data_IF_820774069929
#
_entry.id   IF_820774069929
#
_cell.length_a   1.000
_cell.length_b   1.000
_cell.length_c   1.000
_cell.angle_alpha   90.00
_cell.angle_beta   90.00
_cell.angle_gamma   90.00
#
_symmetry.space_group_name_H-M   'P 1'
#
loop_
_entity.id
_entity.type
_entity.pdbx_description
1 polymer ?
#
# COMPACT_ATOMS: atom_id res chain seq x y z
N UNK A 1 11.07 1.24 -1.76
CA UNK A 1 12.39 1.17 -2.22
C UNK A 1 13.36 -0.34 -1.57
N UNK A 2 13.32 -1.17 -2.04
CA UNK A 2 14.16 -2.28 -2.36
C UNK A 2 15.58 -2.72 -2.96
N UNK A 3 16.73 -2.71 -2.45
CA UNK A 3 17.72 -3.44 -2.94
C UNK A 3 17.67 -4.77 -3.05
N UNK A 4 17.83 -4.68 -4.73
CA UNK A 4 18.00 -6.29 -5.28
C UNK A 4 19.73 -6.71 -5.09
N UNK A 5 20.41 -6.47 -4.25
CA UNK A 5 21.86 -6.69 -4.26
C UNK A 5 22.10 -8.05 -3.47
N UNK A 6 22.87 -9.03 -3.99
CA UNK A 6 23.03 -10.21 -3.45
C UNK A 6 23.79 -10.26 -1.98
N UNK A 7 23.04 -10.82 -1.26
CA UNK A 7 22.95 -10.74 0.44
C UNK A 7 22.40 -9.75 1.29
N UNK A 8 21.46 -8.98 1.08
CA UNK A 8 20.33 -8.41 1.43
C UNK A 8 19.38 -8.84 2.24
N UNK A 9 19.03 -8.47 3.21
CA UNK A 9 18.28 -9.08 4.13
C UNK A 9 16.56 -7.85 4.10
N UNK A 10 15.69 -9.24 3.57
CA UNK A 10 14.15 -8.25 3.38
C UNK A 10 13.60 -8.54 4.50
N UNK A 11 12.35 -8.07 4.55
CA UNK A 11 11.89 -8.21 6.37
C UNK A 11 11.61 -7.35 6.99
N UNK A 12 11.26 -7.45 8.43
CA UNK A 12 10.78 -6.66 9.72
C UNK A 12 11.41 -5.67 9.73
N UNK A 13 13.03 -5.89 10.06
CA UNK A 13 14.16 -5.93 10.63
C UNK A 13 15.16 -4.74 9.08
N UNK A 14 14.55 -5.03 7.93
CA UNK A 14 14.99 -4.18 7.40
C UNK A 14 15.42 -2.87 7.62
N UNK A 15 16.76 -2.28 7.11
CA UNK A 15 17.02 -0.96 8.26
C UNK A 15 16.93 0.42 7.10
N UNK A 16 16.44 -0.08 5.59
CA UNK A 16 15.76 0.75 5.02
C UNK A 16 14.03 0.89 5.24
N UNK A 17 13.63 0.03 5.78
CA UNK A 17 12.09 0.70 5.82
C UNK A 17 11.95 1.30 6.58
N UNK A 18 12.34 2.23 7.08
CA UNK A 18 12.03 3.43 8.35
C UNK A 18 12.44 4.66 7.02
N UNK A 19 13.78 4.71 6.50
CA UNK A 19 14.27 5.47 5.53
C UNK A 19 13.29 5.97 4.44
N UNK A 20 13.03 4.63 3.71
CA UNK A 20 12.24 4.55 2.60
C UNK A 20 10.61 4.90 2.76
N UNK A 21 10.43 5.07 4.20
CA UNK A 21 9.25 5.38 4.50
C UNK A 21 9.25 6.75 4.63
N UNK A 22 9.81 7.79 5.03
CA UNK A 22 10.31 8.82 5.56
C UNK A 22 10.84 9.75 3.72
N UNK A 23 11.66 9.45 3.46
CA UNK A 23 11.67 9.61 1.66
C UNK A 23 10.35 9.75 1.18
N UNK A 24 9.58 8.47 0.88
CA UNK A 24 8.03 8.82 0.59
C UNK A 24 7.23 10.02 0.74
N UNK A 25 7.31 10.28 2.00
CA UNK A 25 6.78 11.26 2.76
C UNK A 25 7.26 12.84 2.28
N UNK A 26 8.08 12.55 2.30
CA UNK A 26 9.17 13.84 1.93
C UNK A 26 8.96 14.32 0.43
N UNK A 27 8.33 13.53 -0.54
CA UNK A 27 8.62 13.65 -1.61
C UNK A 27 6.75 14.00 -2.38
N UNK A 28 6.23 13.02 -1.20
CA UNK A 28 4.22 13.63 -1.18
C UNK A 28 4.26 15.02 -0.43
N UNK A 29 4.84 15.22 0.54
CA UNK A 29 4.78 16.79 0.64
C UNK A 29 5.67 17.68 -0.02
N UNK A 30 6.50 17.52 -0.76
CA UNK A 30 7.13 18.37 -1.41
C UNK A 30 6.15 18.59 -3.24
N UNK A 31 5.75 17.57 -3.48
CA UNK A 31 4.96 17.55 -4.83
C UNK A 31 3.69 18.11 -4.52
N UNK A 32 2.97 18.37 -2.60
CA UNK A 32 1.31 18.72 -2.69
C UNK A 32 1.95 20.30 -2.37
N UNK A 33 2.98 20.72 -1.70
CA UNK A 33 3.49 22.18 -1.86
C UNK A 33 3.42 22.67 -2.75
N UNK A 34 3.93 21.78 -3.74
CA UNK A 34 3.99 22.57 -5.26
C UNK A 34 2.45 22.85 -6.36
N UNK A 35 1.28 22.16 -5.25
CA UNK A 35 0.11 22.31 -6.04
C UNK A 35 -0.21 20.86 -7.27
N UNK A 36 0.70 20.18 -7.23
CA UNK A 36 0.76 18.98 -7.90
C UNK A 36 -0.49 17.64 -7.57
N UNK A 37 -0.87 17.47 -8.43
CA UNK A 37 -1.78 16.19 -8.29
C UNK A 37 -1.27 14.68 -8.23
N UNK A 38 -1.23 14.06 -7.30
CA UNK A 38 -0.08 12.50 -6.85
C UNK A 38 -1.07 11.14 -6.62
N UNK A 39 -0.28 10.54 -7.34
CA UNK A 39 -1.11 9.10 -6.72
C UNK A 39 -0.03 8.41 -6.27
N UNK A 40 -0.25 8.16 -4.89
CA UNK A 40 0.72 7.46 -4.16
C UNK A 40 0.01 5.92 -3.71
N UNK A 41 1.13 5.34 -4.11
CA UNK A 41 0.45 3.75 -4.16
C UNK A 41 1.56 2.62 -2.79
N UNK A 42 0.91 1.72 -2.00
CA UNK A 42 1.49 1.09 -0.84
C UNK A 42 0.25 0.39 -0.25
N UNK A 43 1.08 -0.68 0.26
CA UNK A 43 -0.14 -1.19 1.17
C UNK A 43 -0.24 -0.74 2.84
N UNK A 44 -0.68 0.35 2.76
CA UNK A 44 -1.05 1.83 3.88
C UNK A 44 -2.06 0.85 5.21
N UNK A 45 -1.05 0.56 6.06
CA UNK A 45 -1.29 0.12 7.18
C UNK A 45 -1.69 0.99 7.71
N UNK A 46 -3.00 1.17 9.14
CA UNK A 46 -3.12 2.54 9.40
C UNK A 46 -2.30 2.35 10.88
N UNK A 47 -1.34 1.94 11.39
CA UNK A 47 -0.71 2.47 12.49
C UNK A 47 0.91 3.43 12.03
N UNK A 48 0.84 2.79 10.43
CA UNK A 48 2.17 3.29 10.03
C UNK A 48 1.69 4.43 9.26
N UNK A 49 0.80 4.81 8.70
CA UNK A 49 0.92 5.61 7.82
C UNK A 49 -0.76 6.70 7.89
N UNK A 50 -1.45 6.71 8.61
CA UNK A 50 -2.19 7.89 9.01
C UNK A 50 -1.55 8.97 9.77
N UNK A 51 -0.37 8.69 11.05
CA UNK A 51 0.45 9.75 11.20
C UNK A 51 1.05 10.78 10.11
N UNK A 52 1.20 9.99 8.99
CA UNK A 52 2.17 11.08 7.92
C UNK A 52 1.16 11.11 7.16
N UNK A 53 -0.24 10.46 6.63
CA UNK A 53 -1.02 10.78 5.86
C UNK A 53 -1.64 12.32 6.59
N UNK A 54 -1.96 12.47 7.82
CA UNK A 54 -2.82 13.08 8.10
C UNK A 54 -2.34 14.54 8.18
N UNK A 55 -0.84 15.10 7.85
CA UNK A 55 -0.42 16.06 8.16
C UNK A 55 -0.49 16.45 6.15
N UNK A 56 -0.75 16.05 5.32
CA UNK A 56 -0.99 16.14 4.03
C UNK A 56 -2.06 16.83 3.70
N UNK A 57 -3.20 16.51 4.62
CA UNK A 57 -4.25 17.01 4.10
C UNK A 57 -4.53 18.75 4.24
N UNK A 58 -3.69 19.35 4.70
CA UNK A 58 -3.10 20.70 4.90
C UNK A 58 -2.81 21.55 3.93
N UNK A 59 -2.27 20.67 2.63
CA UNK A 59 -1.81 20.86 1.72
C UNK A 59 -2.11 20.22 0.50
N UNK A 60 -3.38 19.64 0.53
CA UNK A 60 -3.82 18.73 -0.58
C UNK A 60 -5.35 18.17 -0.34
N UNK A 61 -6.21 17.80 -1.43
CA UNK A 61 -7.52 17.27 -1.32
C UNK A 61 -6.92 15.91 -1.16
N UNK A 62 -7.51 14.91 -0.34
CA UNK A 62 -6.72 13.71 -0.21
C UNK A 62 -8.04 12.96 -0.09
N UNK A 63 -7.61 11.65 -1.19
CA UNK A 63 -8.94 10.78 -1.32
C UNK A 63 -8.26 9.03 -1.36
N UNK A 64 -9.02 8.09 -0.50
CA UNK A 64 -8.29 6.93 -0.26
C UNK A 64 -8.84 5.93 -1.29
N UNK A 65 -8.47 4.98 -1.83
CA UNK A 65 -8.51 3.76 -2.79
C UNK A 65 -8.26 2.59 -2.13
N UNK A 66 -9.05 1.78 -1.92
CA UNK A 66 -8.19 0.71 -1.01
C UNK A 66 -8.61 -0.33 -2.36
N UNK A 67 -7.75 -0.97 -2.45
CA UNK A 67 -8.10 -2.05 -3.35
C UNK A 67 -7.90 -3.55 -2.96
N UNK A 68 -8.85 -4.42 -2.83
CA UNK A 68 -9.67 -5.44 -2.00
C UNK A 68 -9.60 -6.55 -2.56
N UNK A 69 -9.22 -8.01 -1.91
CA UNK A 69 -9.55 -9.15 -2.41
C UNK A 69 -9.70 -9.96 -1.22
N UNK A 70 -10.82 -11.30 -1.00
CA UNK A 70 -10.40 -11.82 -0.08
C UNK A 70 -8.92 -12.31 0.43
N UNK A 71 -8.48 -13.31 1.85
CA UNK A 71 -7.16 -13.58 1.82
C UNK A 71 -7.09 -14.56 1.28
N UNK A 72 -7.44 -15.41 0.65
CA UNK A 72 -7.15 -16.82 0.37
C UNK A 72 -6.90 -16.33 -1.36
N UNK A 73 -7.59 -15.08 -1.83
CA UNK A 73 -7.52 -15.09 -3.50
C UNK A 73 -5.95 -14.04 -2.94
N UNK A 74 -5.80 -13.40 -1.68
CA UNK A 74 -3.95 -12.35 -1.97
C UNK A 74 -3.19 -13.38 -1.38
N UNK A 75 -3.40 -14.53 -0.54
CA UNK A 75 -2.38 -15.52 -0.21
C UNK A 75 -1.97 -16.13 -1.47
N UNK A 76 -2.81 -16.66 -2.23
CA UNK A 76 -2.71 -17.40 -3.35
C UNK A 76 -1.98 -17.07 -4.74
N UNK A 77 -2.23 -15.58 -5.00
CA UNK A 77 -1.10 -14.19 -5.56
C UNK A 77 -0.22 -13.94 -5.28
N UNK A 78 -0.20 -14.01 -3.73
CA UNK A 78 1.55 -14.12 -2.89
C UNK A 78 2.73 -15.01 -3.70
N UNK A 79 1.65 -16.29 -3.36
CA UNK A 79 2.36 -17.53 -3.85
C UNK A 79 3.04 -17.79 -5.06
N UNK A 80 1.70 -17.41 -5.99
CA UNK A 80 1.98 -17.33 -7.62
C UNK A 80 3.07 -15.95 -8.11
N UNK A 81 3.14 -14.94 -7.68
CA UNK A 81 4.58 -14.10 -7.43
C UNK A 81 5.24 -14.47 -7.31
N UNK A 82 5.99 -15.12 -5.90
CA UNK A 82 7.26 -15.46 -5.22
C UNK A 82 7.70 -16.10 -6.18
N UNK A 83 6.84 -17.30 -6.45
CA UNK A 83 7.59 -18.46 -7.44
C UNK A 83 7.67 -18.07 -8.94
N UNK A 84 7.04 -16.67 -9.36
CA UNK A 84 7.07 -16.59 -10.94
C UNK A 84 8.10 -15.22 -10.89
N UNK A 85 8.40 -14.56 -10.14
CA UNK A 85 8.89 -13.20 -10.30
C UNK A 85 10.12 -13.17 -9.48
N UNK A 86 11.02 -13.07 -10.57
CA UNK A 86 12.16 -13.31 -9.40
C UNK A 86 12.57 -11.93 -8.48
N UNK A 87 12.30 -10.35 -9.09
CA UNK A 87 12.00 -9.84 -8.34
C UNK A 87 11.59 -9.74 -7.09
N UNK A 88 10.33 -10.67 -6.83
CA UNK A 88 9.94 -10.78 -5.50
C UNK A 88 10.70 -10.99 -4.37
N UNK A 89 12.17 -11.64 -4.47
CA UNK A 89 13.18 -12.06 -3.59
C UNK A 89 13.47 -10.75 -2.98
N UNK A 90 13.34 -9.47 -3.40
CA UNK A 90 14.01 -8.68 -2.82
C UNK A 90 12.97 -7.82 -2.13
N UNK A 91 11.49 -9.22 -1.43
CA UNK A 91 10.38 -8.76 -0.61
C UNK A 91 10.44 -9.46 0.13
N UNK A 92 9.71 -9.45 1.55
CA UNK A 92 9.81 -10.28 2.23
C UNK A 92 8.65 -11.21 2.36
N UNK A 93 8.39 -11.62 1.36
CA UNK A 93 7.48 -12.46 0.59
C UNK A 93 7.54 -14.23 1.58
N UNK A 94 8.35 -14.59 1.15
CA UNK A 94 9.09 -15.83 2.21
C UNK A 94 8.83 -16.27 3.50
N UNK A 95 9.04 -15.01 4.43
CA UNK A 95 8.61 -14.36 5.55
C UNK A 95 7.35 -14.17 6.10
N UNK A 96 6.77 -13.68 4.92
CA UNK A 96 5.26 -13.77 5.10
C UNK A 96 4.67 -15.02 5.07
N UNK A 97 4.65 -15.59 4.20
CA UNK A 97 4.51 -17.07 3.81
C UNK A 97 4.52 -18.00 4.67
N UNK A 98 5.93 -17.89 5.24
CA UNK A 98 6.17 -18.79 6.56
C UNK A 98 5.45 -18.16 8.06
N UNK A 99 5.50 -17.13 8.31
CA UNK A 99 4.80 -16.61 9.33
C UNK A 99 2.71 -17.18 9.23
N UNK A 100 2.41 -17.52 8.16
CA UNK A 100 1.19 -17.40 8.11
C UNK A 100 0.93 -19.22 8.20
N UNK A 101 2.10 -19.83 7.98
CA UNK A 101 1.81 -21.52 7.67
C UNK A 101 2.40 -21.56 9.19
N UNK A 102 2.31 -21.40 10.11
CA UNK A 102 2.87 -21.31 11.78
C UNK A 102 1.85 -20.60 12.29
N UNK A 103 0.70 -20.04 11.68
CA UNK A 103 -0.70 -19.24 12.43
C UNK A 103 -0.04 -17.97 13.27
N UNK A 104 1.40 -17.38 12.79
CA UNK A 104 2.17 -15.83 13.69
C UNK A 104 1.25 -15.44 12.99
N UNK A 105 0.61 -14.64 11.75
CA UNK A 105 0.29 -13.56 11.10
C UNK A 105 -1.28 -14.29 10.17
N UNK A 106 -1.89 -13.45 10.12
CA UNK A 106 -3.40 -13.34 9.18
C UNK A 106 -3.15 -12.38 8.10
N UNK A 107 -3.50 -12.46 6.79
CA UNK A 107 -3.77 -11.39 6.18
C UNK A 107 -5.32 -10.71 6.28
N UNK A 108 -6.14 -11.32 7.39
CA UNK A 108 -7.00 -11.04 7.59
C UNK A 108 -6.80 -9.60 9.29
N UNK A 109 -5.15 -9.57 9.47
CA UNK A 109 -5.28 -8.68 10.47
C UNK A 109 -4.68 -7.26 9.63
N UNK A 110 -4.91 -7.10 8.57
CA UNK A 110 -4.87 -5.75 7.83
C UNK A 110 -5.86 -4.74 8.16
N UNK A 111 -5.47 -3.30 8.70
CA UNK A 111 -6.19 -2.75 9.77
C UNK A 111 -6.19 -1.33 8.54
N UNK A 112 -7.38 -0.81 7.97
CA UNK A 112 -7.23 0.46 6.95
C UNK A 112 -7.08 1.40 7.42
N UNK A 113 -6.88 2.50 6.64
CA UNK A 113 -6.30 3.60 6.89
C UNK A 113 -7.88 3.94 7.58
N UNK A 114 -7.23 4.72 9.06
CA UNK A 114 -8.55 5.51 9.83
C UNK A 114 -8.75 7.01 9.64
N UNK A 115 -8.49 7.64 8.44
CA UNK A 115 -8.47 8.68 8.36
C UNK A 115 -10.14 9.23 7.85
N UNK A 116 -10.49 10.83 8.35
CA UNK A 116 -11.38 11.01 7.86
C UNK A 116 -11.13 11.44 6.32
N UNK A 117 -11.52 11.05 5.68
CA UNK A 117 -11.25 11.54 3.88
C UNK A 117 -12.10 10.71 3.05
N UNK A 118 -12.32 11.40 2.05
CA UNK A 118 -13.48 10.19 1.08
C UNK A 118 -12.69 9.02 0.51
N UNK A 119 -13.02 7.94 0.84
CA UNK A 119 -12.76 6.62 0.51
C UNK A 119 -13.47 5.98 -0.26
N UNK A 120 -12.73 5.09 -1.48
CA UNK A 120 -13.73 3.95 -2.45
C UNK A 120 -12.80 2.77 -2.46
N UNK A 121 -13.77 1.84 -1.93
CA UNK A 121 -13.30 0.51 -1.80
C UNK A 121 -13.40 -0.12 -3.30
N UNK A 122 -12.84 -0.83 -4.03
CA UNK A 122 -12.74 -1.48 -5.15
C UNK A 122 -11.75 -2.77 -5.01
N UNK A 123 -12.63 -3.84 -4.94
CA UNK A 123 -12.40 -4.94 -4.98
C UNK A 123 -12.20 -5.30 -6.62
N UNK A 124 -10.51 -6.03 -6.20
CA UNK A 124 -10.32 -6.30 -7.47
C UNK A 124 -9.53 -8.31 -7.71
N UNK A 125 -10.59 -8.83 -7.11
CA UNK A 125 -10.82 -10.40 -7.37
C UNK A 125 -10.97 -10.35 -8.63
N UNK A 126 -11.53 -10.08 -9.58
CA UNK A 126 -11.88 -10.18 -10.89
C UNK A 126 -11.95 -8.66 -11.56
N UNK A 127 -11.43 -7.95 -12.44
CA UNK A 127 -11.09 -6.57 -12.79
C UNK A 127 -11.05 -6.04 -11.66
N UNK A 128 -11.89 -4.68 -11.97
CA UNK A 128 -12.04 -3.55 -11.08
C UNK A 128 -13.40 -3.65 -10.94
N UNK A 129 -14.00 -3.43 -9.85
CA UNK A 129 -15.51 -3.11 -9.16
C UNK A 129 -15.37 -2.21 -7.93
N UNK A 130 -15.94 -0.95 -8.33
CA UNK A 130 -16.37 -0.43 -9.46
C UNK A 130 -15.75 -0.15 -10.49
N UNK A 131 -15.75 -0.04 -11.97
CA UNK A 131 -14.94 -0.15 -12.75
C UNK A 131 -14.45 1.37 -12.87
N UNK A 132 -13.27 1.24 -13.54
CA UNK A 132 -12.46 2.38 -13.33
C UNK A 132 -12.85 4.10 -13.88
N UNK A 133 -14.17 3.98 -14.57
CA UNK A 133 -14.77 5.17 -15.01
C UNK A 133 -15.44 5.68 -13.79
N UNK A 134 -15.57 4.65 -12.89
CA UNK A 134 -16.44 5.14 -11.27
C UNK A 134 -14.87 5.75 -10.33
N UNK A 135 -14.16 5.06 -10.76
CA UNK A 135 -12.78 5.71 -9.68
C UNK A 135 -12.30 6.58 -10.45
N UNK A 136 -12.36 6.78 -11.20
CA UNK A 136 -12.22 8.16 -12.40
C UNK A 136 -13.10 9.55 -11.39
N UNK A 137 -14.08 9.08 -11.99
CA UNK A 137 -15.25 9.98 -10.75
C UNK A 137 -15.03 10.58 -9.67
N UNK A 138 -14.77 9.34 -8.69
CA UNK A 138 -15.00 9.48 -7.29
C UNK A 138 -13.58 10.44 -7.14
N UNK A 139 -12.21 10.19 -7.96
CA UNK A 139 -10.96 10.58 -7.88
C UNK A 139 -11.12 12.68 -8.21
N UNK A 140 -12.22 12.97 -9.32
CA UNK A 140 -12.34 13.91 -9.86
C UNK A 140 -13.37 15.17 -9.48
N UNK A 141 -13.85 14.22 -8.44
CA UNK A 141 -15.29 15.20 -7.98
C UNK A 141 -14.68 16.19 -6.90
N UNK A 142 -15.59 17.40 -6.87
CA UNK A 142 -15.21 18.36 -6.07
C UNK A 142 -15.14 17.81 -4.48
N UNK A 143 -14.37 18.50 -3.62
CA UNK A 143 -14.62 18.62 -2.19
C UNK A 143 -15.69 19.41 -1.82
N UNK A 144 -16.06 19.01 -1.22
CA UNK A 144 -17.60 20.01 -0.76
C UNK A 144 -16.73 20.67 0.44
#
# INVERSE_FOLDING_TARGET
MVLADPGYQTGGDDPLNVPALHAFFDVLETLAQAGATVVAEAAFQDRLWTPHLAPLTAHADVRIIRCAVDAATAHQRIIDRAGLDPHRAAHGDQDLLDAIAVGRRSLDDFIDIRLDVPRLTVDTSDGYHPGLDTIIAFLTRPIP
#
